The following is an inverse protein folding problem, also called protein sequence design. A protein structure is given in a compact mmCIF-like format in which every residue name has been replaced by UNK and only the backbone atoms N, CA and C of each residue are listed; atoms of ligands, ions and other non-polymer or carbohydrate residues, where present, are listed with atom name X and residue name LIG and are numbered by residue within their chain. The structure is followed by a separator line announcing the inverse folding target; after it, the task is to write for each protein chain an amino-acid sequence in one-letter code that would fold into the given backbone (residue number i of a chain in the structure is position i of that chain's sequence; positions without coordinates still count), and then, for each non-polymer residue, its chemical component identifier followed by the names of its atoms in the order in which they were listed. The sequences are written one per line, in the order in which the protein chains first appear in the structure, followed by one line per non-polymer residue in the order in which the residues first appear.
data_IF_426581307117
#
_entry.id   IF_426581307117
#
_cell.length_a   1.000
_cell.length_b   1.000
_cell.length_c   1.000
_cell.angle_alpha   90.00
_cell.angle_beta   90.00
_cell.angle_gamma   90.00
#
_symmetry.space_group_name_H-M   'P 1'
#
loop_
_entity.id
_entity.type
_entity.pdbx_description
1 polymer ?
#
# COMPACT_ATOMS: atom_id res chain seq x y z
N UNK A 1 -21.70 -1.29 -20.72
CA UNK A 1 -20.91 -2.49 -20.43
C UNK A 1 -19.66 -2.29 -19.36
N UNK A 2 -19.72 -2.43 -17.90
CA UNK A 2 -18.55 -3.17 -17.25
C UNK A 2 -17.75 -3.86 -17.80
N UNK A 3 -16.47 -3.34 -18.26
CA UNK A 3 -15.33 -4.34 -18.33
C UNK A 3 -15.24 -5.05 -17.11
N UNK A 4 -15.10 -6.19 -17.39
CA UNK A 4 -15.49 -7.45 -16.36
C UNK A 4 -13.56 -7.95 -16.67
N UNK A 5 -12.87 -7.14 -16.01
CA UNK A 5 -11.11 -7.09 -15.84
C UNK A 5 -11.44 -7.70 -14.74
N UNK A 6 -10.65 -8.80 -14.88
CA UNK A 6 -10.07 -10.01 -14.42
C UNK A 6 -9.21 -9.46 -12.92
N UNK A 7 -9.20 -10.08 -11.77
CA UNK A 7 -8.82 -9.70 -10.64
C UNK A 7 -7.17 -9.88 -11.14
N UNK A 8 -6.03 -9.68 -11.27
CA UNK A 8 -4.97 -9.88 -11.40
C UNK A 8 -4.05 -9.93 -10.16
N UNK A 9 -4.28 -10.84 -9.75
CA UNK A 9 -2.97 -11.29 -8.07
C UNK A 9 -1.72 -12.01 -7.92
N UNK A 10 -0.76 -11.46 -7.47
CA UNK A 10 0.67 -12.42 -7.57
C UNK A 10 0.12 -13.81 -6.73
N UNK A 11 0.84 -14.64 -7.38
CA UNK A 11 0.91 -15.65 -7.12
C UNK A 11 1.54 -15.80 -5.74
N UNK A 12 1.60 -16.76 -4.90
CA UNK A 12 2.44 -16.67 -3.46
C UNK A 12 4.44 -17.20 -3.96
N UNK A 13 4.29 -17.73 -4.76
CA UNK A 13 6.26 -17.99 -5.23
C UNK A 13 6.15 -16.55 -6.16
N UNK A 14 5.32 -15.70 -6.35
CA UNK A 14 5.66 -14.39 -6.91
C UNK A 14 6.44 -13.58 -5.72
N UNK A 15 5.01 -13.73 -4.51
CA UNK A 15 4.83 -12.85 -3.44
C UNK A 15 6.41 -12.72 -2.81
N UNK A 16 6.99 -14.26 -2.65
CA UNK A 16 8.06 -14.44 -2.33
C UNK A 16 9.53 -13.58 -2.47
N UNK A 17 9.35 -13.57 -4.11
CA UNK A 17 10.47 -13.27 -4.66
C UNK A 17 10.35 -11.72 -4.59
N UNK A 18 9.24 -11.45 -4.30
CA UNK A 18 8.92 -9.49 -4.17
C UNK A 18 9.09 -9.19 -3.15
N UNK A 19 9.09 -9.90 -2.08
CA UNK A 19 8.94 -9.51 -0.55
C UNK A 19 10.96 -9.51 -0.39
N UNK A 20 11.39 -10.80 -0.69
CA UNK A 20 12.79 -10.48 -1.15
C UNK A 20 13.66 -9.12 -1.72
N UNK A 21 13.54 -8.71 -3.11
CA UNK A 21 13.46 -7.65 -3.97
C UNK A 21 13.62 -6.66 -3.17
N UNK A 22 11.90 -6.48 -2.25
CA UNK A 22 11.26 -4.92 -1.66
C UNK A 22 12.51 -4.37 -0.36
N UNK A 23 12.76 -6.06 0.05
CA UNK A 23 13.60 -5.90 1.16
C UNK A 23 15.25 -4.67 1.29
N UNK A 24 14.99 -4.37 2.45
CA UNK A 24 16.24 -2.60 2.63
C UNK A 24 16.35 -2.32 1.07
N UNK A 25 15.11 -2.07 0.60
CA UNK A 25 15.00 -0.99 -0.41
C UNK A 25 14.62 0.26 0.00
N UNK A 26 14.58 1.25 -0.85
CA UNK A 26 14.28 2.71 -0.63
C UNK A 26 12.83 2.67 -0.85
N UNK A 27 11.89 2.02 -1.49
CA UNK A 27 10.89 1.80 -1.70
C UNK A 27 9.77 0.47 -0.82
N UNK A 28 10.71 0.02 -0.05
CA UNK A 28 10.37 -1.50 0.78
C UNK A 28 8.73 -1.28 1.81
N UNK A 29 8.71 -0.06 2.54
CA UNK A 29 7.99 0.66 2.92
C UNK A 29 6.71 1.10 2.50
N UNK A 30 6.82 1.71 1.25
CA UNK A 30 5.55 1.27 0.42
C UNK A 30 5.21 0.04 -0.12
N UNK A 31 6.02 -1.03 -0.57
CA UNK A 31 5.50 -2.04 -0.89
C UNK A 31 5.03 -2.67 0.28
N UNK A 32 5.22 -2.72 1.08
CA UNK A 32 4.49 -3.27 2.74
C UNK A 32 3.53 -3.06 2.79
N UNK A 33 3.13 -1.95 2.44
CA UNK A 33 1.82 -0.55 2.79
C UNK A 33 0.82 -1.10 1.52
N UNK A 34 1.28 -1.45 0.66
CA UNK A 34 0.24 -2.25 -0.47
C UNK A 34 0.33 -3.88 0.02
N UNK A 35 1.21 -4.61 0.13
CA UNK A 35 0.86 -5.43 0.28
C UNK A 35 0.31 -6.22 1.08
N UNK A 36 0.18 -5.61 2.81
CA UNK A 36 -0.19 -6.10 4.12
C UNK A 36 -1.62 -5.21 4.26
N UNK A 37 -1.92 -4.10 4.27
CA UNK A 37 -3.15 -3.30 3.88
C UNK A 37 -4.25 -2.95 2.92
N UNK A 38 -3.36 -3.09 1.30
CA UNK A 38 -4.36 -3.38 0.19
C UNK A 38 -4.63 -1.41 -0.07
N UNK A 39 -3.34 -0.68 0.34
CA UNK A 39 -3.02 0.56 0.21
C UNK A 39 -3.45 1.01 -1.42
N UNK A 40 -3.70 1.89 -1.85
CA UNK A 40 -3.86 2.36 -3.21
C UNK A 40 -2.47 3.37 -3.14
N UNK A 41 -1.15 2.95 -4.01
CA UNK A 41 -0.54 3.84 -4.19
C UNK A 41 -0.47 5.42 -3.70
N UNK A 42 -1.37 6.23 -4.01
CA UNK A 42 -1.59 7.72 -3.60
C UNK A 42 -1.38 7.36 -2.08
N UNK A 43 -2.23 6.89 -1.25
CA UNK A 43 -2.62 6.56 0.12
C UNK A 43 -1.42 6.35 0.75
N UNK A 44 -0.44 5.23 0.23
CA UNK A 44 0.35 5.14 0.64
C UNK A 44 1.56 5.68 0.81
N UNK A 45 1.82 7.04 -0.40
CA UNK A 45 2.85 7.65 -0.48
C UNK A 45 2.54 9.12 0.46
N UNK A 46 1.13 9.25 0.50
CA UNK A 46 0.53 10.48 1.31
C UNK A 46 0.36 9.87 2.61
N UNK A 47 0.82 9.04 3.25
CA UNK A 47 0.63 8.78 4.60
C UNK A 47 1.65 9.34 5.69
N UNK A 48 0.98 10.46 6.73
CA UNK A 48 1.67 11.01 7.29
C UNK A 48 2.01 10.18 8.80
N UNK A 49 2.91 10.22 9.37
CA UNK A 49 3.75 9.62 10.95
C UNK A 49 2.58 9.96 12.31
N UNK A 50 1.77 11.00 11.90
CA UNK A 50 0.83 11.69 13.00
C UNK A 50 -0.25 10.23 12.61
N UNK A 51 -1.01 9.95 10.89
CA UNK A 51 -2.09 8.72 11.75
C UNK A 51 -1.47 7.57 11.76
N UNK A 52 -0.64 6.86 11.79
CA UNK A 52 0.20 6.20 12.19
C UNK A 52 0.34 5.90 14.27
N UNK A 53 -0.76 4.70 14.74
CA UNK A 53 -1.29 4.53 15.75
C UNK A 53 -0.25 3.09 15.77
N UNK A 54 1.21 3.09 16.37
CA UNK A 54 1.76 1.63 16.29
C UNK A 54 1.74 1.31 17.78
N UNK A 55 1.11 2.06 18.74
CA UNK A 55 1.03 1.08 19.98
C UNK A 55 -0.16 0.19 19.44
N UNK A 56 -1.44 0.87 19.12
CA UNK A 56 -2.46 0.21 18.76
C UNK A 56 -2.78 -0.57 17.27
N UNK A 57 -1.92 -0.17 16.55
CA UNK A 57 -1.40 -0.95 14.97
C UNK A 57 -2.88 -0.32 14.79
N UNK A 58 -3.01 0.74 14.30
CA UNK A 58 -3.69 1.00 13.45
C UNK A 58 -3.14 2.45 12.56
N UNK A 59 -3.51 2.59 11.34
CA UNK A 59 -3.24 3.74 10.59
C UNK A 59 -4.62 4.44 10.31
N UNK A 60 -4.63 5.63 10.20
CA UNK A 60 -5.79 6.46 9.84
C UNK A 60 -5.53 6.41 8.33
N UNK A 61 -6.54 6.73 6.84
CA UNK A 61 -6.17 6.96 5.56
C UNK A 61 -6.94 8.00 5.70
N UNK A 62 -6.85 9.28 5.80
CA UNK A 62 -7.75 10.73 5.49
C UNK A 62 -7.27 11.24 4.37
N UNK A 63 -6.21 10.78 3.31
CA UNK A 63 -5.66 11.91 2.23
C UNK A 63 -4.68 10.92 1.42
N UNK A 64 -4.20 11.35 0.12
CA UNK A 64 -3.70 10.73 -0.80
C UNK A 64 -2.96 11.49 -1.35
N UNK A 65 -1.34 11.19 -1.88
CA UNK A 65 -0.69 12.20 -2.59
C UNK A 65 -1.32 12.37 -3.93
N UNK A 66 -1.23 14.24 -4.35
CA UNK A 66 -1.72 14.02 -5.95
C UNK A 66 -0.53 14.83 -6.42
N UNK A 67 -0.33 14.80 -7.74
CA UNK A 67 0.23 15.51 -8.43
C UNK A 67 -1.31 16.62 -9.61
N UNK A 68 -0.65 18.18 -8.97
CA UNK A 68 -2.31 18.74 -9.42
C UNK A 68 -1.07 20.40 -9.91
N UNK A 69 -1.83 20.88 -10.34
CA UNK A 69 -1.15 22.03 -11.17
C UNK A 69 0.10 22.27 -11.24
N UNK A 70 1.13 20.91 -11.54
CA UNK A 70 2.58 21.07 -11.16
C UNK A 70 3.01 21.21 -10.30
N UNK A 71 2.40 20.77 -9.12
CA UNK A 71 2.88 20.44 -7.45
C UNK A 71 2.41 19.49 -6.86
N UNK A 72 3.35 18.88 -6.10
CA UNK A 72 2.78 17.73 -5.43
C UNK A 72 1.96 18.23 -3.89
N UNK A 73 0.86 17.83 -3.70
CA UNK A 73 -0.03 18.42 -2.43
C UNK A 73 -0.55 16.58 -1.91
N UNK A 74 -1.23 17.42 -0.31
CA UNK A 74 -2.26 15.68 0.11
C UNK A 74 -3.42 16.60 -0.35
N UNK A 75 -4.26 15.76 -0.90
CA UNK A 75 -6.20 15.83 -0.91
C UNK A 75 -6.44 15.06 -0.26
N UNK A 76 -7.51 15.42 -0.02
CA UNK A 76 -8.54 14.27 0.59
C UNK A 76 -9.26 13.25 -0.37
N UNK A 77 -9.22 11.80 0.30
CA UNK A 77 -9.74 10.92 -0.62
C UNK A 77 -11.38 11.30 -1.70
N UNK A 78 -11.26 10.92 -2.88
CA UNK A 78 -12.68 11.24 -3.70
C UNK A 78 -13.58 10.85 -2.78
N UNK A 79 -13.79 9.73 -2.12
CA UNK A 79 -15.14 9.16 -1.19
C UNK A 79 -15.05 8.94 0.03
N UNK A 80 -16.60 9.05 0.54
CA UNK A 80 -16.76 9.50 2.14
C UNK A 80 -15.81 8.53 2.73
N UNK A 81 -16.29 7.17 1.76
CA UNK A 81 -16.24 5.49 2.64
C UNK A 81 -14.37 5.70 2.59
N UNK A 82 -13.54 6.24 1.54
CA UNK A 82 -11.97 6.33 1.79
C UNK A 82 -11.50 6.80 3.12
N UNK A 83 -12.52 7.52 3.58
CA UNK A 83 -11.73 8.07 5.20
C UNK A 83 -11.98 6.87 5.87
N UNK A 84 -10.99 6.11 6.98
CA UNK A 84 -11.42 5.12 7.36
C UNK A 84 -9.51 4.96 8.20
N UNK A 85 -10.09 3.90 9.15
CA UNK A 85 -8.82 3.33 10.36
C UNK A 85 -8.81 1.41 9.33
N UNK A 86 -7.39 1.51 9.45
CA UNK A 86 -6.62 0.10 9.05
C UNK A 86 -5.94 -0.41 10.09
N UNK A 87 -6.33 -1.65 10.00
CA UNK A 87 -5.18 -2.75 10.59
C UNK A 87 -4.17 -2.92 10.37
N UNK A 88 -3.44 -3.00 11.28
CA UNK A 88 -1.59 -3.59 10.60
C UNK A 88 -1.88 -4.98 11.40
N UNK A 89 -1.14 -5.62 10.14
CA UNK A 89 -0.50 -7.18 10.63
C UNK A 89 1.24 -6.97 11.64
N UNK A 90 1.30 -7.91 12.40
CA UNK A 90 2.68 -7.69 13.14
C UNK A 90 4.13 -7.32 12.70
N UNK A 91 3.79 -7.75 11.23
CA UNK A 91 5.11 -8.10 10.64
C UNK A 91 4.93 -6.10 10.18
N UNK A 92 4.65 -5.16 9.92
CA UNK A 92 3.92 -4.68 9.01
C UNK A 92 3.88 -3.28 10.20
N UNK A 93 3.66 -3.41 11.48
CA UNK A 93 3.72 -3.22 12.94
C UNK A 93 4.81 -3.11 13.05
N UNK A 94 5.49 -3.72 12.99
CA UNK A 94 7.40 -4.06 13.41
C UNK A 94 8.13 -3.46 12.52
N UNK A 95 8.09 -3.24 10.89
CA UNK A 95 8.68 -2.36 10.03
C UNK A 95 8.74 -1.06 10.76
N UNK A 96 7.33 -0.56 10.40
CA UNK A 96 7.02 0.65 10.68
C UNK A 96 7.41 1.43 12.29
N UNK A 97 7.79 0.27 13.80
CA UNK A 97 8.37 1.00 14.85
C UNK A 97 9.75 0.98 14.17
N UNK A 98 10.44 0.13 13.90
CA UNK A 98 11.93 0.43 13.37
C UNK A 98 11.96 1.41 13.12
N UNK A 99 11.82 1.98 11.59
CA UNK A 99 11.35 3.30 10.77
C UNK A 99 11.37 3.98 12.00
N UNK A 100 10.10 4.10 12.72
CA UNK A 100 9.87 5.40 13.57
C UNK A 100 11.05 5.67 14.71
N UNK A 101 11.46 4.58 15.36
CA UNK A 101 13.17 4.76 16.23
C UNK A 101 14.02 5.28 15.29
N UNK A 102 14.82 4.54 13.87
CA UNK A 102 15.47 5.63 13.42
C UNK A 102 15.48 6.89 12.95
N UNK A 103 14.33 7.16 12.78
CA UNK A 103 14.44 8.83 12.44
C UNK A 103 15.03 9.93 13.10
N UNK A 104 15.53 9.75 14.61
CA UNK A 104 16.01 10.45 15.52
C UNK A 104 17.51 10.87 14.73
N UNK A 105 17.80 9.51 14.82
CA UNK A 105 19.29 9.06 14.15
C UNK A 105 19.79 9.80 12.83
N UNK A 106 18.26 9.52 12.14
CA UNK A 106 18.39 9.84 10.71
C UNK A 106 18.44 11.45 10.64
N UNK A 107 17.61 12.20 11.36
CA UNK A 107 17.67 13.54 11.90
C UNK A 107 18.99 13.84 12.01
N UNK A 108 19.74 13.60 12.99
CA UNK A 108 21.54 13.80 13.42
C UNK A 108 22.14 13.57 12.38
N UNK A 109 22.12 12.15 11.73
CA UNK A 109 23.26 11.41 10.49
C UNK A 109 22.70 12.38 9.22
N UNK A 110 21.82 13.28 8.95
CA UNK A 110 21.67 13.82 7.71
C UNK A 110 21.09 15.20 7.78
N UNK A 111 21.51 15.96 8.97
CA UNK A 111 20.90 16.99 9.14
C UNK A 111 21.21 17.99 7.92
N UNK A 112 22.65 17.83 7.74
CA UNK A 112 22.86 19.07 6.55
C UNK A 112 22.21 18.33 5.09
N UNK A 113 22.15 17.63 4.67
CA UNK A 113 21.36 17.13 3.13
C UNK A 113 19.79 17.65 3.56
N UNK A 114 19.42 16.91 4.32
CA UNK A 114 17.86 17.46 4.80
C UNK A 114 17.66 18.82 4.56
N UNK A 115 18.81 20.00 5.42
CA UNK A 115 17.80 21.27 5.02
C UNK A 115 17.73 21.66 3.31
N UNK A 116 18.38 21.16 2.31
CA UNK A 116 18.41 21.26 0.82
C UNK A 116 17.62 20.47 0.54
N UNK A 117 16.84 18.92 1.07
CA UNK A 117 16.41 17.97 0.07
C UNK A 117 14.86 17.73 0.64
N UNK A 118 14.39 18.20 1.96
CA UNK A 118 13.46 18.37 2.49
C UNK A 118 12.62 19.41 1.78
N UNK A 119 11.32 18.85 0.90
CA UNK A 119 10.17 19.51 0.21
C UNK A 119 9.29 19.95 1.28
N UNK A 120 8.66 21.06 1.20
CA UNK A 120 7.14 21.68 1.65
C UNK A 120 6.25 21.25 0.72
N UNK A 121 5.16 20.32 1.38
CA UNK A 121 3.79 20.09 0.18
C UNK A 121 2.63 20.61 1.02
N UNK A 122 2.19 21.11 0.40
CA UNK A 122 0.67 21.67 0.64
C UNK A 122 -0.58 20.00 1.10
N UNK A 123 -0.81 20.28 2.47
CA UNK A 123 -2.03 19.36 3.36
C UNK A 123 -3.19 20.08 2.88
N UNK A 124 -4.08 19.10 3.49
CA UNK A 124 -5.26 19.12 3.21
C UNK A 124 -6.37 20.40 3.75
N UNK A 125 -5.64 20.89 5.14
CA UNK A 125 -5.82 22.72 5.54
C UNK A 125 -5.32 23.27 4.93
N UNK A 126 -4.54 23.65 3.78
CA UNK A 126 -3.48 24.25 3.23
C UNK A 126 -2.25 25.04 3.98
N UNK A 127 -1.85 24.01 4.93
CA UNK A 127 -0.90 24.27 5.37
C UNK A 127 0.69 23.42 4.73
N UNK A 128 1.91 24.25 4.91
CA UNK A 128 2.74 23.63 3.84
C UNK A 128 3.55 22.40 5.17
N UNK A 129 3.89 21.27 5.20
CA UNK A 129 3.94 20.46 5.83
C UNK A 129 5.61 19.90 5.50
N UNK A 130 6.34 19.19 5.97
CA UNK A 130 7.76 18.51 5.20
C UNK A 130 8.09 17.13 5.34
N UNK A 131 8.49 17.21 3.69
CA UNK A 131 8.24 15.53 3.49
C UNK A 131 8.96 15.00 4.70
N UNK A 132 9.77 15.43 5.57
CA UNK A 132 10.06 14.36 6.69
C UNK A 132 8.37 13.65 7.81
N UNK A 133 7.43 14.31 7.61
CA UNK A 133 6.17 14.41 8.30
C UNK A 133 5.35 12.56 7.58
N UNK A 134 5.93 12.74 6.27
CA UNK A 134 5.50 11.29 5.10
C UNK A 134 5.86 10.02 6.29
N UNK A 135 5.44 9.24 6.16
CA UNK A 135 6.14 7.71 6.26
C UNK A 135 6.87 7.50 5.54
N UNK A 136 6.73 7.49 4.04
CA UNK A 136 7.80 7.28 2.55
C UNK A 136 8.05 8.81 2.17
N UNK A 137 9.16 8.73 3.12
CA UNK A 137 10.61 9.99 3.17
C UNK A 137 11.70 8.90 3.18
N UNK A 138 12.55 9.75 2.84
CA UNK A 138 13.91 9.08 2.61
C UNK A 138 14.89 9.51 3.90
N UNK A 139 15.63 9.36 4.44
CA UNK A 139 16.11 9.51 5.66
C UNK A 139 17.17 10.78 5.12
N UNK A 140 17.06 11.37 4.18
CA UNK A 140 18.24 12.68 4.06
C UNK A 140 16.75 13.94 3.70
N UNK A 141 15.78 13.02 3.79
CA UNK A 141 14.50 14.14 3.71
C UNK A 141 13.94 14.54 2.20
N UNK A 142 14.40 13.60 1.54
CA UNK A 142 13.97 13.25 -0.22
C UNK A 142 12.68 13.05 -0.15
N UNK A 143 11.75 13.56 -0.79
CA UNK A 143 10.40 13.16 -0.75
C UNK A 143 10.22 12.02 -1.81
N UNK A 144 9.53 11.15 -1.56
CA UNK A 144 9.29 10.35 -2.42
C UNK A 144 7.99 9.98 -2.86
N UNK A 145 7.72 9.99 -3.84
CA UNK A 145 6.27 10.00 -4.74
C UNK A 145 5.73 8.64 -5.11
N UNK A 146 4.57 8.48 -5.88
CA UNK A 146 4.33 7.32 -6.71
C UNK A 146 5.53 7.07 -8.02
N UNK A 147 5.80 7.83 -8.58
CA UNK A 147 7.19 8.17 -9.12
C UNK A 147 8.23 7.07 -9.27
N UNK A 148 8.74 6.94 -7.68
CA UNK A 148 9.41 6.01 -6.94
C UNK A 148 9.09 4.44 -6.97
N UNK A 149 8.36 4.08 -7.55
CA UNK A 149 7.73 2.57 -7.76
C UNK A 149 7.84 2.32 -9.01
N UNK A 150 8.42 3.45 -10.41
CA UNK A 150 8.58 2.99 -11.77
C UNK A 150 9.98 2.49 -12.09
N UNK A 151 10.58 2.66 -11.34
CA UNK A 151 12.08 2.02 -11.55
C UNK A 151 12.05 0.71 -10.69
N UNK A 152 11.38 0.30 -9.63
CA UNK A 152 11.53 -1.13 -9.40
C UNK A 152 10.62 -1.65 -10.20
N UNK A 153 9.60 -1.23 -10.73
CA UNK A 153 8.27 -1.84 -11.28
C UNK A 153 9.18 -2.70 -13.02
N UNK A 154 10.20 -1.64 -13.40
CA UNK A 154 11.25 -2.10 -14.40
C UNK A 154 12.39 -3.32 -14.80
N UNK A 155 12.73 -3.36 -12.82
CA UNK A 155 13.64 -4.19 -12.65
C UNK A 155 13.22 -5.44 -12.20
N UNK A 156 11.99 -5.47 -11.29
CA UNK A 156 11.33 -6.89 -11.46
C UNK A 156 11.03 -7.40 -11.90
N UNK A 157 10.52 -6.69 -13.73
CA UNK A 157 10.06 -7.53 -14.52
C UNK A 157 11.43 -7.89 -15.43
N UNK A 158 12.55 -7.38 -15.78
CA UNK A 158 14.00 -7.21 -16.57
C UNK A 158 14.14 -8.72 -15.58
N UNK A 159 14.57 -8.66 -14.19
CA UNK A 159 15.01 -9.75 -13.28
C UNK A 159 14.44 -10.71 -12.85
N UNK A 160 13.31 -10.66 -12.61
CA UNK A 160 12.28 -11.83 -12.25
C UNK A 160 11.12 -12.28 -13.11
N UNK A 161 11.07 -11.33 -14.19
CA UNK A 161 9.83 -11.55 -15.17
C UNK A 161 8.59 -11.18 -14.87
N UNK A 162 8.40 -10.73 -13.78
CA UNK A 162 7.02 -10.53 -13.13
C UNK A 162 6.48 -8.97 -13.79
N UNK A 163 5.22 -9.07 -13.93
CA UNK A 163 4.92 -7.58 -14.68
C UNK A 163 4.46 -6.77 -13.14
N UNK A 164 4.99 -6.55 -12.63
CA UNK A 164 4.55 -5.30 -11.45
C UNK A 164 4.07 -4.58 -11.67
N UNK A 165 3.22 -4.37 -10.81
CA UNK A 165 2.00 -2.89 -10.87
C UNK A 165 1.55 -3.08 -9.32
N UNK A 166 1.99 -1.58 -9.04
CA UNK A 166 1.26 -1.59 -7.05
C UNK A 166 0.31 -2.09 -7.16
N UNK A 167 -0.81 -1.83 -7.76
CA UNK A 167 -2.31 -2.04 -8.02
C UNK A 167 -2.48 -3.36 -7.74
N UNK A 168 -1.69 -4.47 -8.13
CA UNK A 168 -1.86 -5.97 -8.06
C UNK A 168 -1.63 -6.19 -7.06
N UNK A 169 -0.80 -5.94 -5.55
CA UNK A 169 -0.49 -5.98 -4.81
C UNK A 169 -1.95 -5.79 -3.46
N UNK A 170 -2.76 -4.32 -4.07
CA UNK A 170 -4.12 -4.67 -3.51
C UNK A 170 -5.34 -5.29 -3.71
N UNK A 171 -4.88 -5.79 -4.71
CA UNK A 171 -5.86 -7.23 -5.44
C UNK A 171 -5.24 -8.44 -5.06
N UNK A 172 -3.99 -8.58 -4.69
CA UNK A 172 -3.27 -9.76 -4.17
C UNK A 172 -3.59 -9.73 -2.60
N UNK A 173 -3.86 -8.50 -1.80
CA UNK A 173 -4.39 -8.31 -0.51
C UNK A 173 -6.02 -8.81 -0.33
N UNK A 174 -6.38 -8.59 -1.07
CA UNK A 174 -7.98 -8.44 -1.16
C UNK A 174 -8.45 -10.19 -1.60
N UNK A 175 -8.08 -10.74 -2.72
CA UNK A 175 -7.83 -11.92 -2.83
C UNK A 175 -7.23 -12.81 -1.10
N UNK A 176 -6.46 -13.09 -0.88
CA UNK A 176 -5.75 -13.66 0.34
C UNK A 176 -6.68 -13.28 1.11
N UNK A 177 -7.06 -12.09 1.83
CA UNK A 177 -8.15 -11.94 2.54
C UNK A 177 -9.39 -12.98 2.56
N UNK A 178 -9.72 -12.92 1.15
CA UNK A 178 -11.39 -13.37 0.60
C UNK A 178 -10.89 -15.37 1.05
N UNK A 179 -9.91 -15.79 0.84
CA UNK A 179 -9.27 -16.85 1.00
C UNK A 179 -9.29 -17.67 2.22
N UNK A 180 -9.25 -16.00 3.19
CA UNK A 180 -9.12 -16.26 4.80
C UNK A 180 -10.63 -16.27 5.35
N UNK A 181 -11.41 -15.90 4.38
CA UNK A 181 -12.74 -15.87 4.59
C UNK A 181 -13.72 -14.83 5.77
N UNK A 182 -12.62 -13.82 5.15
CA UNK A 182 -12.86 -12.79 6.02
C UNK A 182 -14.37 -12.07 5.62
N UNK A 183 -14.57 -11.85 6.78
CA UNK A 183 -16.14 -11.21 6.70
C UNK A 183 -16.42 -9.55 5.17
N UNK A 184 -17.20 -9.74 3.85
CA UNK A 184 -16.85 -8.89 3.11
C UNK A 184 -17.02 -7.71 3.06
N UNK A 185 -17.65 -7.34 4.62
CA UNK A 185 -18.52 -5.75 4.87
C UNK A 185 -16.99 -5.57 5.37
N UNK A 186 -16.18 -5.55 6.27
CA UNK A 186 -15.00 -5.82 7.02
C UNK A 186 -13.83 -5.51 6.18
N UNK A 187 -13.84 -6.81 4.98
CA UNK A 187 -12.70 -6.09 4.18
C UNK A 187 -12.45 -5.03 3.07
N UNK A 188 -14.24 -4.49 3.20
CA UNK A 188 -14.99 -3.77 2.11
C UNK A 188 -14.58 -2.49 2.65
N UNK A 189 -14.46 -2.18 4.06
CA UNK A 189 -14.24 -0.93 4.81
C UNK A 189 -12.52 -1.13 4.71
N UNK A 190 -11.93 -2.06 5.22
CA UNK A 190 -10.30 -2.38 5.19
C UNK A 190 -9.79 -1.57 4.26
N UNK A 191 -10.28 -1.74 2.92
CA UNK A 191 -9.79 -1.62 1.35
C UNK A 191 -10.62 -0.38 1.16
N UNK A 192 -11.36 0.53 1.85
CA UNK A 192 -12.07 1.83 1.40
C UNK A 192 -12.79 1.28 -0.04
N UNK A 193 -13.55 0.60 -0.35
CA UNK A 193 -14.26 0.69 -1.55
C UNK A 193 -16.32 1.48 -1.34
N UNK A 194 -16.11 1.83 -2.30
CA UNK A 194 -17.30 2.79 -1.95
C UNK A 194 -18.73 1.47 -2.30
N UNK A 195 -18.77 0.60 -2.78
CA UNK A 195 -19.26 -0.55 -3.39
C UNK A 195 -19.12 -1.34 -2.56
N UNK A 196 -19.60 -2.45 -1.85
CA UNK A 196 -19.75 -4.05 -1.59
C UNK A 196 -19.27 -4.64 -2.56
N UNK A 197 -19.70 -4.37 -4.05
CA UNK A 197 -19.60 -5.32 -5.10
C UNK A 197 -18.10 -5.00 -5.64
N UNK A 198 -17.52 -4.06 -5.41
CA UNK A 198 -16.17 -4.47 -5.98
C UNK A 198 -15.20 -5.05 -4.91
N UNK A 199 -15.31 -5.41 -3.94
CA UNK A 199 -15.17 -6.31 -2.48
C UNK A 199 -15.36 -7.91 -3.14
N UNK A 200 -16.90 -8.10 -3.29
CA UNK A 200 -17.52 -9.47 -3.85
C UNK A 200 -16.86 -9.89 -4.96
N UNK A 201 -16.09 -9.47 -6.01
CA UNK A 201 -15.45 -9.82 -6.67
C UNK A 201 -14.28 -10.78 -6.68
N UNK A 202 -13.78 -10.72 -5.23
CA UNK A 202 -12.73 -11.60 -4.78
C UNK A 202 -13.38 -12.56 -4.65
N UNK A 203 -14.14 -12.75 -3.55
CA UNK A 203 -14.97 -13.81 -3.32
C UNK A 203 -15.56 -14.51 -4.16
N UNK A 204 -16.10 -14.00 -5.31
CA UNK A 204 -16.34 -15.02 -6.87
C UNK A 204 -14.85 -15.66 -7.17
N UNK A 205 -14.55 -14.95 -7.53
CA UNK A 205 -12.90 -15.19 -8.20
C UNK A 205 -12.09 -16.82 -7.21
N UNK A 206 -12.26 -16.30 -5.86
CA UNK A 206 -11.82 -17.20 -4.95
C UNK A 206 -12.94 -18.59 -4.74
N UNK A 207 -14.07 -18.71 -5.02
CA UNK A 207 -15.01 -19.39 -5.27
C UNK A 207 -15.16 -20.02 -6.78
N UNK A 208 -14.72 -19.53 -7.52
CA UNK A 208 -14.23 -20.53 -9.19
C UNK A 208 -13.35 -21.09 -9.28
N UNK A 209 -12.64 -20.64 -8.48
CA UNK A 209 -11.16 -21.92 -7.76
C UNK A 209 -11.58 -22.99 -7.19
N UNK A 210 -12.53 -22.78 -6.25
CA UNK A 210 -12.92 -23.57 -5.21
C UNK A 210 -13.66 -24.87 -6.01
N UNK A 211 -15.02 -24.22 -7.16
CA UNK A 211 -15.28 -24.98 -8.28
C UNK A 211 -15.01 -26.16 -8.85
N UNK A 212 -13.26 -25.55 -8.88
CA UNK A 212 -12.76 -26.58 -9.92
C UNK A 212 -12.18 -27.65 -9.03
N UNK A 213 -11.77 -27.34 -7.63
CA UNK A 213 -11.34 -28.38 -6.45
C UNK A 213 -12.36 -28.75 -6.55
N UNK A 214 -13.53 -28.31 -6.39
CA UNK A 214 -14.64 -29.85 -5.92
C UNK A 214 -15.04 -30.62 -7.02
N UNK A 215 -15.01 -30.01 -8.03
CA UNK A 215 -15.61 -30.84 -9.05
C UNK A 215 -14.16 -31.59 -9.15
N UNK A 216 -12.97 -31.51 -9.08
CA UNK A 216 -11.87 -32.43 -8.78
C UNK A 216 -11.88 -33.27 -8.12
N UNK A 217 -12.47 -33.00 -6.49
CA UNK A 217 -12.29 -34.24 -5.40
C UNK A 217 -14.26 -35.03 -5.80
N UNK A 218 -15.04 -34.63 -6.21
CA UNK A 218 -16.23 -35.25 -6.60
C UNK A 218 -16.12 -36.52 -7.68
N UNK A 219 -14.92 -36.34 -8.82
CA UNK A 219 -14.62 -36.89 -9.94
C UNK A 219 -13.67 -38.51 -9.02
N UNK A 220 -13.10 -37.97 -7.86
CA UNK A 220 -12.38 -38.82 -6.76
C UNK A 220 -13.31 -39.80 -5.93
N UNK A 221 -14.43 -39.44 -6.04
CA UNK A 221 -15.51 -40.60 -5.32
C UNK A 221 -16.35 -41.64 -6.18
#
# INVERSE_FOLDING_TARGET
TEDDTDIVAFSREELVLLDDYFKGTNTETAYLLGRYCGLRINEAFGLKWENVDLENGTIIIDRQMQYQDGLIKLVSPKTRNSKRTIFLCPTLQEHLKKKFQQRAEDEKQFAELRKQKTRFIDDLDGRKIPSTDLVNCLPDGTLQTVNSMKYPSREIKAKLGINFKYHYLRHTYGTLMAEMNTPTHLLCNQMGHGHIHTTQRYYIAVSKSGIEILQGNLNCL
#
